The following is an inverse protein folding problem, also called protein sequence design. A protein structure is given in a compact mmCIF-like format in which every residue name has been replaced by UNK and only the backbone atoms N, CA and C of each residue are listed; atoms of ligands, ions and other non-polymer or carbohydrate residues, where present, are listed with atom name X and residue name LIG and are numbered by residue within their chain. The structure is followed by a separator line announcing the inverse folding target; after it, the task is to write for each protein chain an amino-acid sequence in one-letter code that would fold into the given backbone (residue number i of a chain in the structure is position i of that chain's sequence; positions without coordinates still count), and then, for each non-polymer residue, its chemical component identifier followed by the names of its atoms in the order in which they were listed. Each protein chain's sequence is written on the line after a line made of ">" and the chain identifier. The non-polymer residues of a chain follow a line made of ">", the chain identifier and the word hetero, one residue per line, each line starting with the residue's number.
data_IF_305656877161
#
_entry.id   IF_305656877161
#
_cell.length_a   1.000
_cell.length_b   1.000
_cell.length_c   1.000
_cell.angle_alpha   90.00
_cell.angle_beta   90.00
_cell.angle_gamma   90.00
#
_symmetry.space_group_name_H-M   'P 1'
#
loop_
_entity.id
_entity.type
_entity.pdbx_description
1 polymer ?
#
# COMPACT_ATOMS: atom_id res chain seq x y z
N UNK A 1 10.11 -29.70 12.98
CA UNK A 1 9.86 -28.72 11.86
C UNK A 1 9.22 -29.46 10.72
N UNK A 2 8.36 -30.86 10.58
CA UNK A 2 8.73 -31.27 8.87
C UNK A 2 6.72 -31.41 9.51
N UNK A 3 6.26 -31.58 10.51
CA UNK A 3 5.07 -31.61 11.21
C UNK A 3 4.41 -29.89 10.66
N UNK A 4 5.06 -28.98 10.60
CA UNK A 4 4.85 -27.79 10.96
C UNK A 4 4.61 -27.30 9.19
N UNK A 5 5.49 -27.77 8.09
CA UNK A 5 5.78 -27.30 7.02
C UNK A 5 4.04 -27.97 6.42
N UNK A 6 3.93 -29.49 6.86
CA UNK A 6 2.43 -30.33 6.59
C UNK A 6 1.34 -29.63 6.76
N UNK A 7 1.00 -28.71 7.64
CA UNK A 7 0.10 -27.49 8.40
C UNK A 7 -0.04 -26.98 7.27
N UNK A 8 0.76 -26.02 6.99
CA UNK A 8 1.37 -24.88 5.87
C UNK A 8 0.63 -24.99 4.50
N UNK A 9 0.91 -26.43 4.28
CA UNK A 9 0.66 -26.85 2.84
C UNK A 9 -0.94 -27.30 2.73
N UNK A 10 -1.64 -27.99 4.02
CA UNK A 10 -3.32 -28.25 4.17
C UNK A 10 -3.75 -26.88 4.34
N UNK A 11 -3.65 -25.87 5.07
CA UNK A 11 -4.26 -24.71 5.30
C UNK A 11 -4.00 -23.91 3.61
N UNK A 12 -3.24 -23.88 3.12
CA UNK A 12 -2.80 -22.92 2.05
C UNK A 12 -3.86 -23.09 0.88
N UNK A 13 -3.76 -24.86 0.72
CA UNK A 13 -4.51 -25.02 -0.10
C UNK A 13 -6.18 -24.72 -0.05
N UNK A 14 -6.49 -25.07 0.97
CA UNK A 14 -7.90 -24.50 1.45
C UNK A 14 -8.26 -23.46 1.18
N UNK A 15 -7.14 -22.40 1.61
CA UNK A 15 -7.35 -21.34 1.76
C UNK A 15 -7.23 -20.61 0.06
N UNK A 16 -6.69 -20.96 -0.10
CA UNK A 16 -6.56 -20.78 -2.34
C UNK A 16 -7.55 -21.37 -2.84
N UNK A 17 -8.31 -22.29 -2.44
CA UNK A 17 -10.05 -23.02 -3.29
C UNK A 17 -10.87 -22.05 -3.20
N UNK A 18 -10.98 -21.75 -1.39
CA UNK A 18 -12.15 -20.56 -1.26
C UNK A 18 -11.63 -19.19 -1.75
N UNK A 19 -10.87 -18.90 -1.89
CA UNK A 19 -10.37 -17.45 -2.58
C UNK A 19 -10.87 -17.70 -4.27
N UNK A 20 -10.40 -18.42 -4.39
CA UNK A 20 -10.68 -18.90 -5.87
C UNK A 20 -12.21 -18.94 -6.71
N UNK A 21 -13.33 -19.76 -5.75
CA UNK A 21 -14.26 -20.22 -6.25
C UNK A 21 -15.01 -18.79 -5.57
N UNK A 22 -14.79 -18.19 -4.68
CA UNK A 22 -15.14 -16.71 -3.87
C UNK A 22 -15.45 -15.66 -5.74
N UNK A 23 -14.19 -15.59 -6.26
CA UNK A 23 -13.76 -14.78 -7.04
C UNK A 23 -14.62 -15.17 -8.32
N UNK A 24 -14.80 -16.55 -8.94
CA UNK A 24 -15.30 -16.74 -9.77
C UNK A 24 -16.73 -16.83 -9.53
N UNK A 25 -17.25 -17.22 -8.58
CA UNK A 25 -19.03 -16.78 -8.03
C UNK A 25 -19.28 -15.35 -8.36
N UNK A 26 -18.47 -14.60 -8.14
CA UNK A 26 -18.57 -13.09 -8.02
C UNK A 26 -18.30 -12.54 -9.45
N UNK A 27 -17.52 -13.22 -10.31
CA UNK A 27 -17.46 -13.09 -11.64
C UNK A 27 -18.88 -13.34 -12.38
N UNK A 28 -19.23 -14.39 -12.11
CA UNK A 28 -20.61 -14.96 -12.58
C UNK A 28 -21.88 -14.37 -12.36
N UNK A 29 -22.07 -13.40 -11.13
CA UNK A 29 -23.36 -12.81 -10.64
C UNK A 29 -22.88 -11.36 -11.78
N UNK A 30 -21.87 -10.88 -11.53
CA UNK A 30 -21.55 -9.54 -11.98
C UNK A 30 -21.89 -10.18 -13.95
N UNK A 31 -21.58 -10.78 -14.48
CA UNK A 31 -21.99 -11.27 -15.70
C UNK A 31 -23.17 -11.76 -16.24
N UNK A 32 -24.21 -12.31 -15.46
CA UNK A 32 -25.59 -12.28 -15.65
C UNK A 32 -26.53 -11.01 -14.93
N UNK A 33 -25.84 -9.86 -14.37
CA UNK A 33 -26.67 -8.87 -14.26
C UNK A 33 -26.17 -8.07 -15.17
N UNK A 34 -25.08 -7.57 -15.88
CA UNK A 34 -24.90 -7.23 -17.38
C UNK A 34 -25.76 -7.68 -18.44
N UNK A 35 -25.80 -9.34 -18.29
CA UNK A 35 -27.02 -10.23 -19.45
C UNK A 35 -28.06 -9.45 -19.01
N UNK A 36 -29.00 -9.59 -17.68
CA UNK A 36 -30.18 -9.28 -17.40
C UNK A 36 -30.48 -7.49 -17.47
N UNK A 37 -29.53 -6.51 -18.05
CA UNK A 37 -29.34 -5.27 -18.02
C UNK A 37 -29.49 -5.31 -19.27
N UNK A 38 -29.09 -6.45 -19.99
CA UNK A 38 -28.90 -5.86 -21.57
C UNK A 38 -30.22 -6.46 -22.50
N UNK A 39 -30.71 -7.21 -21.76
CA UNK A 39 -32.58 -7.79 -21.88
C UNK A 39 -33.18 -6.78 -21.06
N UNK A 40 -32.69 -6.05 -20.31
CA UNK A 40 -34.24 -5.15 -19.72
C UNK A 40 -34.15 -3.63 -20.41
N UNK A 41 -33.66 -3.60 -21.73
CA UNK A 41 -33.97 -2.49 -22.55
C UNK A 41 -34.23 -1.19 -22.22
N UNK A 42 -33.79 -0.31 -21.45
CA UNK A 42 -33.61 1.12 -21.67
C UNK A 42 -34.97 1.72 -21.27
N UNK A 43 -35.51 1.23 -20.54
CA UNK A 43 -36.53 1.87 -19.64
C UNK A 43 -36.85 1.58 -18.48
N UNK A 44 -35.94 2.60 -17.57
CA UNK A 44 -36.82 2.26 -15.91
C UNK A 44 -38.06 2.61 -15.73
N UNK A 45 -39.05 2.40 -15.33
CA UNK A 45 -40.71 2.16 -14.74
C UNK A 45 -40.36 3.45 -13.41
N UNK A 46 -41.08 4.38 -14.05
CA UNK A 46 -41.25 5.88 -13.32
C UNK A 46 -41.54 5.66 -11.63
N UNK A 47 -42.43 4.22 -11.23
CA UNK A 47 -42.08 4.03 -9.74
C UNK A 47 -40.29 3.57 -9.21
N UNK A 48 -39.64 3.04 -10.79
CA UNK A 48 -38.23 2.86 -9.33
C UNK A 48 -37.46 4.40 -9.61
N UNK A 49 -37.68 4.89 -10.67
CA UNK A 49 -37.55 6.50 -10.29
C UNK A 49 -37.55 7.38 -8.92
N UNK A 50 -38.70 7.05 -8.60
CA UNK A 50 -39.86 7.83 -7.37
C UNK A 50 -39.32 7.22 -6.29
N UNK A 51 -38.94 5.79 -6.42
CA UNK A 51 -37.73 5.18 -5.16
C UNK A 51 -36.60 5.13 -4.99
N UNK A 52 -36.28 6.16 -6.05
CA UNK A 52 -34.75 6.24 -6.20
C UNK A 52 -34.91 7.76 -5.15
N UNK A 53 -35.47 8.32 -5.87
CA UNK A 53 -35.58 10.17 -5.27
C UNK A 53 -36.14 10.44 -3.76
N UNK A 54 -36.66 9.15 -3.70
CA UNK A 54 -37.39 8.90 -1.71
C UNK A 54 -36.42 8.08 -1.09
N UNK A 55 -35.01 8.03 -1.35
CA UNK A 55 -33.92 7.44 -0.91
C UNK A 55 -33.49 8.76 0.25
N UNK A 56 -33.39 8.74 1.05
CA UNK A 56 -32.81 9.88 2.16
C UNK A 56 -31.47 9.93 1.40
N UNK A 57 -31.34 11.13 1.25
CA UNK A 57 -29.64 11.50 0.47
C UNK A 57 -28.65 10.95 2.06
N UNK A 58 -27.88 9.92 1.55
CA UNK A 58 -26.90 9.49 2.24
C UNK A 58 -25.63 10.06 2.19
N UNK A 59 -25.83 11.20 1.08
CA UNK A 59 -24.57 11.97 1.10
C UNK A 59 -25.41 13.20 2.09
N UNK A 60 -25.40 12.53 3.29
CA UNK A 60 -25.12 13.49 4.22
C UNK A 60 -23.35 14.50 4.39
N UNK A 61 -23.55 15.41 3.71
CA UNK A 61 -22.09 15.77 3.64
C UNK A 61 -21.00 15.40 4.32
N UNK A 62 -19.92 14.92 3.85
CA UNK A 62 -19.06 13.99 3.94
C UNK A 62 -17.97 15.58 4.36
N UNK A 63 -17.51 15.64 5.96
CA UNK A 63 -16.80 16.41 6.59
C UNK A 63 -15.51 16.02 5.73
N UNK A 64 -14.62 17.35 5.39
CA UNK A 64 -13.54 17.57 4.78
C UNK A 64 -12.93 16.14 5.80
N UNK A 65 -12.15 15.53 4.93
CA UNK A 65 -11.20 14.29 5.33
C UNK A 65 -10.58 15.19 6.78
N UNK A 66 -11.12 14.62 8.14
CA UNK A 66 -10.00 15.27 9.26
C UNK A 66 -8.55 14.68 8.57
N UNK A 67 -8.04 15.78 9.19
CA UNK A 67 -6.40 15.11 8.76
C UNK A 67 -6.20 14.43 9.70
N UNK A 68 -4.79 13.58 9.97
CA UNK A 68 -4.25 12.38 10.00
C UNK A 68 -4.17 13.16 11.92
N UNK A 69 -3.36 14.02 12.12
CA UNK A 69 -2.98 14.86 13.37
C UNK A 69 -4.45 14.50 14.02
N UNK A 70 -5.73 14.93 13.42
CA UNK A 70 -6.75 15.09 14.36
C UNK A 70 -7.30 13.51 14.68
N UNK A 71 -7.12 12.95 13.99
CA UNK A 71 -7.59 11.29 14.34
C UNK A 71 -6.73 11.08 15.36
N UNK A 72 -5.41 11.57 15.31
CA UNK A 72 -4.37 10.66 16.44
C UNK A 72 -5.16 11.07 17.98
N UNK A 73 -5.23 11.93 18.26
CA UNK A 73 -5.88 12.44 19.76
C UNK A 73 -6.53 11.79 20.33
N UNK A 74 -7.23 10.90 19.31
CA UNK A 74 -8.28 9.97 19.76
C UNK A 74 -8.15 8.41 20.13
N UNK A 75 -6.73 8.43 19.68
CA UNK A 75 -6.00 7.07 19.82
C UNK A 75 -5.78 6.64 21.03
N UNK A 76 -5.61 4.93 21.61
CA UNK A 76 -4.82 5.40 22.81
C UNK A 76 -3.71 5.18 22.57
N UNK A 77 -2.83 5.78 24.17
CA UNK A 77 -1.55 6.34 23.72
C UNK A 77 -0.45 5.74 23.12
N UNK A 78 -0.26 4.01 23.00
CA UNK A 78 0.57 3.21 22.76
C UNK A 78 0.37 3.86 20.64
N UNK A 79 -0.89 3.64 20.99
CA UNK A 79 -1.09 3.51 18.93
C UNK A 79 -1.12 5.13 18.46
N UNK A 80 -1.17 6.01 19.51
CA UNK A 80 -1.16 7.56 18.65
C UNK A 80 0.47 8.07 18.79
N UNK A 81 1.24 7.07 19.83
CA UNK A 81 3.05 7.45 19.69
C UNK A 81 3.66 6.53 18.36
N UNK A 82 2.94 5.81 17.64
CA UNK A 82 3.27 5.22 16.70
C UNK A 82 3.32 5.87 15.72
N UNK A 83 1.77 6.37 15.76
CA UNK A 83 1.03 6.94 14.34
C UNK A 83 1.89 8.18 14.24
N UNK A 84 2.31 8.77 15.02
CA UNK A 84 2.98 10.62 15.08
C UNK A 84 4.32 9.87 14.99
N UNK A 85 5.01 9.20 15.20
CA UNK A 85 6.30 8.68 14.55
C UNK A 85 6.59 8.47 12.87
N UNK A 86 5.46 7.78 12.91
CA UNK A 86 5.32 7.38 11.15
C UNK A 86 4.90 8.64 10.12
N UNK A 87 4.35 9.47 11.07
CA UNK A 87 4.23 10.68 10.21
C UNK A 87 5.27 11.29 10.20
N UNK A 88 6.08 11.82 11.38
CA UNK A 88 7.14 12.16 11.33
C UNK A 88 7.90 11.62 10.48
N UNK A 89 8.91 11.04 10.01
CA UNK A 89 9.39 9.58 9.40
C UNK A 89 8.82 10.16 7.97
N UNK A 90 7.74 10.04 7.74
CA UNK A 90 7.20 10.16 6.33
C UNK A 90 7.22 11.78 5.97
N UNK A 91 7.03 12.91 6.90
CA UNK A 91 7.54 14.30 6.76
C UNK A 91 8.45 14.96 6.41
N UNK A 92 9.81 13.89 6.89
CA UNK A 92 11.10 14.19 7.20
C UNK A 92 11.60 13.61 5.89
N UNK A 93 11.23 12.60 5.43
CA UNK A 93 11.71 11.65 4.12
C UNK A 93 11.19 12.76 2.61
N UNK A 94 9.66 12.87 2.92
CA UNK A 94 9.43 14.17 1.78
C UNK A 94 10.17 15.16 1.75
N UNK A 95 10.33 15.53 3.10
CA UNK A 95 11.63 17.19 2.62
C UNK A 95 12.85 16.57 2.28
N UNK A 96 13.74 15.77 2.60
CA UNK A 96 14.79 15.37 2.07
C UNK A 96 14.95 14.57 0.88
N UNK A 97 13.94 14.57 0.11
CA UNK A 97 13.35 13.48 -1.40
C UNK A 97 13.56 13.90 -2.12
N UNK A 98 14.11 15.31 -2.28
CA UNK A 98 14.24 16.05 -3.62
C UNK A 98 14.48 15.40 -5.06
N UNK A 99 14.88 13.72 -5.00
CA UNK A 99 15.82 13.28 -6.20
C UNK A 99 15.12 12.00 -5.38
N UNK A 100 14.11 11.48 -4.86
CA UNK A 100 13.67 9.87 -4.65
C UNK A 100 12.86 9.45 -5.76
N UNK A 101 12.88 8.11 -5.92
CA UNK A 101 12.18 7.69 -7.30
C UNK A 101 10.91 7.27 -7.04
N UNK A 102 9.85 7.28 -8.21
CA UNK A 102 8.95 7.62 -8.28
C UNK A 102 8.17 7.01 -7.16
N UNK A 103 8.24 5.69 -7.48
CA UNK A 103 7.49 4.39 -6.62
C UNK A 103 8.04 5.09 -5.13
N UNK A 104 9.15 5.56 -4.56
CA UNK A 104 9.31 5.81 -2.72
C UNK A 104 8.35 6.99 -2.58
N UNK A 105 8.53 8.06 -3.82
CA UNK A 105 7.61 8.96 -3.53
C UNK A 105 6.59 9.05 -3.42
N UNK A 106 5.61 8.32 -4.38
CA UNK A 106 4.58 7.76 -4.16
C UNK A 106 4.11 7.05 -3.51
N UNK A 107 4.43 6.03 -2.05
CA UNK A 107 4.21 5.21 -1.43
C UNK A 107 4.50 6.19 0.41
N UNK A 108 5.32 7.30 -0.44
CA UNK A 108 5.35 8.15 1.06
C UNK A 108 4.32 9.24 1.05
N UNK A 109 3.60 9.70 -0.11
CA UNK A 109 2.32 10.45 -0.45
C UNK A 109 0.94 9.49 0.02
N UNK A 110 1.06 8.27 0.01
CA UNK A 110 0.00 7.54 0.35
C UNK A 110 0.04 7.11 1.25
N UNK A 111 0.83 6.86 2.24
CA UNK A 111 0.98 6.89 3.30
C UNK A 111 0.35 7.72 4.41
N UNK A 112 0.61 9.17 4.10
CA UNK A 112 0.33 10.46 4.39
C UNK A 112 -1.42 10.38 4.21
N UNK A 113 -1.59 10.59 3.09
CA UNK A 113 -3.03 11.04 2.27
C UNK A 113 -4.17 9.68 2.49
N UNK A 114 -3.85 8.49 2.49
CA UNK A 114 -5.00 7.43 2.54
C UNK A 114 -4.61 6.27 3.52
N UNK A 115 -3.30 6.23 3.25
CA UNK A 115 -3.25 4.49 3.89
C UNK A 115 -3.43 4.61 5.74
N UNK A 116 -2.21 5.89 6.59
CA UNK A 116 -3.26 5.55 7.43
C UNK A 116 -3.99 6.45 8.26
N UNK A 117 -4.22 7.77 7.16
CA UNK A 117 -5.76 8.05 7.74
C UNK A 117 -7.14 7.02 7.29
N UNK A 118 -6.89 6.21 6.48
CA UNK A 118 -7.79 5.27 5.99
C UNK A 118 -7.84 4.32 7.32
N UNK A 119 -6.91 3.99 8.10
CA UNK A 119 -6.69 2.83 9.00
C UNK A 119 -7.29 3.48 9.91
N UNK A 120 -6.75 4.95 10.54
CA UNK A 120 -7.63 4.81 11.84
C UNK A 120 -8.83 5.64 12.01
N UNK A 121 -8.98 5.91 10.47
CA UNK A 121 -10.72 5.62 10.78
C UNK A 121 -11.74 4.76 11.01
N UNK A 122 -10.88 3.63 10.51
CA UNK A 122 -11.70 2.08 10.26
C UNK A 122 -11.28 1.70 11.78
N UNK A 123 -10.26 2.17 12.41
CA UNK A 123 -10.23 1.74 13.84
C UNK A 123 -10.99 2.33 14.77
N UNK A 124 -11.30 4.10 14.26
CA UNK A 124 -12.16 4.75 15.32
C UNK A 124 -14.13 4.76 15.10
N UNK A 125 -14.11 4.11 13.99
CA UNK A 125 -15.25 3.63 13.49
C UNK A 125 -15.86 2.37 13.88
N UNK A 126 -14.92 1.83 14.40
CA UNK A 126 -15.84 0.71 15.04
C UNK A 126 -16.66 0.58 16.44
N UNK A 127 -18.02 -0.02 15.98
CA UNK A 127 -18.66 -0.23 16.69
C UNK A 127 -18.64 -0.95 17.96
N UNK A 128 -19.05 -1.20 19.22
CA UNK A 128 -19.66 -1.91 20.44
C UNK A 128 -19.62 -3.59 19.80
N UNK A 129 -20.29 -3.69 18.76
CA UNK A 129 -20.97 -4.80 18.04
C UNK A 129 -19.54 -5.55 17.19
N UNK A 130 -18.88 -4.16 16.48
CA UNK A 130 -17.59 -4.85 15.84
C UNK A 130 -16.41 -5.16 16.57
N UNK A 131 -16.44 -4.62 17.76
CA UNK A 131 -15.36 -4.75 18.67
C UNK A 131 -15.36 -6.52 19.20
N UNK A 132 -16.93 -6.76 19.78
CA UNK A 132 -17.00 -8.17 20.14
C UNK A 132 -17.20 -8.76 19.00
N UNK A 133 -16.90 -8.72 18.00
CA UNK A 133 -17.22 -9.74 16.94
C UNK A 133 -15.81 -9.95 16.47
N UNK A 134 -14.60 -8.84 16.58
CA UNK A 134 -13.06 -9.40 16.02
C UNK A 134 -12.71 -9.90 17.35
N UNK A 135 -13.30 -9.84 19.10
CA UNK A 135 -12.57 -10.41 20.05
C UNK A 135 -12.98 -11.55 20.20
N UNK A 136 -14.35 -11.85 19.33
CA UNK A 136 -15.05 -13.64 19.35
C UNK A 136 -14.16 -14.21 18.41
N UNK A 137 -13.40 -13.84 17.49
CA UNK A 137 -12.52 -14.20 16.80
C UNK A 137 -10.78 -14.11 16.86
N UNK A 138 -10.94 -14.30 18.23
CA UNK A 138 -8.86 -13.95 18.62
C UNK A 138 -8.40 -12.92 18.45
N UNK A 139 -8.89 -11.74 17.40
CA UNK A 139 -8.60 -10.59 17.12
C UNK A 139 -8.76 -9.38 18.19
N UNK A 140 -7.78 -8.89 18.71
CA UNK A 140 -7.85 -7.68 19.57
C UNK A 140 -7.68 -6.45 18.87
N UNK A 141 -9.04 -5.62 18.18
CA UNK A 141 -8.71 -4.42 17.53
C UNK A 141 -7.28 -3.05 18.13
N UNK A 142 -7.40 -3.20 19.11
CA UNK A 142 -5.64 -2.34 19.32
C UNK A 142 -4.58 -3.49 18.53
N UNK A 143 -4.62 -4.37 18.80
CA UNK A 143 -3.59 -5.37 18.26
C UNK A 143 -3.25 -5.06 16.67
N UNK A 144 -4.42 -5.66 16.29
CA UNK A 144 -4.92 -5.34 14.86
C UNK A 144 -4.08 -3.99 14.25
N UNK A 145 -4.61 -2.92 15.29
CA UNK A 145 -4.32 -1.87 14.75
C UNK A 145 -2.45 -1.63 14.62
N UNK A 146 -1.94 -1.79 15.97
CA UNK A 146 -0.94 -2.09 15.91
C UNK A 146 0.11 -2.92 14.98
N UNK A 147 -0.22 -3.54 14.74
CA UNK A 147 0.18 -4.70 13.58
C UNK A 147 -0.04 -4.06 12.00
N UNK A 148 -0.93 -3.11 11.70
CA UNK A 148 -1.25 -2.50 10.37
C UNK A 148 -0.11 -1.00 10.43
N UNK A 149 0.51 -0.40 12.25
CA UNK A 149 0.90 0.63 12.09
C UNK A 149 2.10 -0.14 11.52
N UNK A 150 2.73 -1.16 11.92
CA UNK A 150 4.10 -1.58 11.96
C UNK A 150 4.19 -1.87 10.42
N UNK A 151 2.85 -2.75 9.87
CA UNK A 151 3.31 -3.00 8.74
C UNK A 151 3.54 -1.48 7.60
N UNK A 152 3.41 -0.28 8.11
CA UNK A 152 3.34 0.94 7.35
C UNK A 152 4.83 0.95 7.38
N UNK A 153 5.18 1.01 8.95
CA UNK A 153 6.20 1.18 9.29
C UNK A 153 7.70 1.03 8.57
N UNK A 154 7.68 -0.76 8.24
CA UNK A 154 8.37 -1.76 7.68
C UNK A 154 8.39 -0.80 6.36
N UNK A 155 7.06 -0.67 5.95
CA UNK A 155 6.90 -0.83 4.03
C UNK A 155 7.52 0.79 4.03
N UNK A 156 7.07 2.05 4.48
CA UNK A 156 8.26 3.05 4.29
C UNK A 156 9.87 3.25 4.61
N UNK A 157 9.90 2.03 5.43
CA UNK A 157 11.10 2.20 5.69
C UNK A 157 12.14 1.68 4.69
N UNK A 158 11.76 0.35 4.23
CA UNK A 158 11.92 -0.46 3.04
C UNK A 158 12.27 0.77 1.72
N UNK A 159 11.02 1.51 1.80
CA UNK A 159 11.54 2.15 0.01
C UNK A 159 12.10 3.37 0.73
N UNK A 160 12.39 3.95 1.73
CA UNK A 160 13.61 4.68 2.15
C UNK A 160 15.14 4.03 1.53
N UNK A 161 15.29 2.55 1.88
CA UNK A 161 16.68 1.55 1.51
C UNK A 161 16.80 1.23 0.13
N UNK A 162 15.44 1.53 -0.32
CA UNK A 162 15.48 1.23 -1.81
C UNK A 162 16.04 2.35 -2.44
N UNK A 163 15.91 3.40 -2.67
CA UNK A 163 16.60 4.66 -2.74
C UNK A 163 18.04 4.60 -2.97
N UNK A 164 18.66 4.52 -1.93
CA UNK A 164 19.93 4.64 -1.48
C UNK A 164 20.43 3.45 -2.43
N UNK A 165 19.86 2.46 -2.40
CA UNK A 165 20.31 1.15 -3.27
C UNK A 165 20.70 1.48 -4.63
N UNK A 166 19.85 2.48 -4.85
CA UNK A 166 19.52 2.60 -6.54
C UNK A 166 21.27 3.09 -6.87
N UNK A 167 21.56 4.52 -5.93
CA UNK A 167 22.13 5.55 -6.11
C UNK A 167 23.82 4.52 -6.30
N UNK A 168 24.35 3.62 -5.41
CA UNK A 168 25.19 2.34 -5.16
C UNK A 168 25.67 1.92 -6.13
N UNK A 169 24.01 1.23 -6.84
CA UNK A 169 24.75 0.68 -8.05
C UNK A 169 24.88 1.17 -9.25
N UNK A 170 24.58 2.50 -9.07
CA UNK A 170 24.88 2.94 -10.55
C UNK A 170 26.28 3.87 -10.23
N UNK A 171 26.85 3.73 -9.25
CA UNK A 171 28.42 4.17 -8.82
C UNK A 171 28.99 2.76 -9.08
N UNK A 172 28.26 1.76 -8.67
CA UNK A 172 29.26 0.42 -8.83
C UNK A 172 29.30 0.10 -10.19
N UNK A 173 28.31 0.48 -11.16
CA UNK A 173 28.11 0.31 -12.93
C UNK A 173 29.47 1.47 -13.22
N UNK A 174 29.10 2.38 -12.63
CA UNK A 174 30.32 3.32 -13.37
C UNK A 174 31.69 3.20 -13.22
N UNK A 175 31.97 2.36 -11.98
CA UNK A 175 33.06 2.07 -11.67
C UNK A 175 33.84 0.84 -13.23
N UNK A 176 32.71 -0.69 -12.94
CA UNK A 176 33.28 -1.21 -13.39
C UNK A 176 33.00 -0.59 -15.13
N UNK A 177 32.36 0.12 -15.82
CA UNK A 177 32.59 0.83 -17.05
C UNK A 177 33.67 1.27 -17.43
N UNK A 178 34.36 2.20 -16.59
CA UNK A 178 35.50 2.57 -16.51
C UNK A 178 37.04 1.66 -16.28
N UNK A 179 36.75 0.45 -15.94
CA UNK A 179 37.72 -0.47 -15.87
C UNK A 179 37.85 -1.02 -17.20
N UNK A 180 36.57 -1.27 -17.53
CA UNK A 180 36.51 -2.42 -18.99
C UNK A 180 36.68 -1.48 -20.01
N UNK A 181 36.16 0.04 -19.91
CA UNK A 181 36.48 0.39 -21.77
C UNK A 181 37.57 1.93 -21.18
N UNK A 182 37.92 2.33 -20.20
CA UNK A 182 38.33 3.54 -20.06
C UNK A 182 39.96 3.36 -20.37
N UNK A 183 40.77 2.26 -20.62
CA UNK A 183 42.23 2.13 -20.45
C UNK A 183 42.42 2.47 -22.17
N UNK A 184 41.85 3.00 -23.05
CA UNK A 184 42.25 3.05 -24.65
C UNK A 184 42.73 4.78 -25.10
N UNK A 185 43.15 5.33 -23.68
CA UNK A 185 43.89 6.63 -23.82
C UNK A 185 45.41 7.02 -24.09
N UNK A 186 45.93 5.28 -23.02
CA UNK A 186 47.43 5.51 -22.48
C UNK A 186 48.75 4.96 -24.14
N UNK A 187 48.11 4.82 -25.26
CA UNK A 187 48.96 3.58 -26.16
C UNK A 187 49.46 4.26 -26.82
N UNK A 188 49.84 5.65 -27.28
CA UNK A 188 50.14 6.02 -28.37
C UNK A 188 51.71 6.48 -27.50
N UNK A 189 52.70 5.93 -26.85
CA UNK A 189 53.90 6.46 -26.71
C UNK A 189 54.59 6.49 -28.09
N UNK A 190 54.66 7.98 -28.71
CA UNK A 190 55.48 7.98 -29.55
C UNK A 190 56.71 7.73 -29.22
N UNK A 191 57.19 6.34 -30.71
CA UNK A 191 58.43 6.09 -30.81
C UNK A 191 59.01 6.93 -31.05
N UNK A 192 60.36 7.03 -30.09
CA UNK A 192 61.32 8.06 -29.71
C UNK A 192 62.27 7.30 -30.95
N UNK A 193 62.10 7.42 -32.64
CA UNK A 193 63.15 7.11 -33.62
C UNK A 193 64.33 8.29 -33.11
N UNK A 194 65.01 7.00 -32.02
CA UNK A 194 66.65 7.42 -32.42
C UNK A 194 67.90 6.32 -33.16
N UNK A 195 68.22 6.95 -33.94
CA UNK A 195 69.03 6.23 -34.19
C UNK A 195 69.20 6.29 -35.94
N UNK A 196 70.46 7.41 -36.46
CA UNK A 196 70.68 7.15 -37.75
C UNK A 196 71.14 8.51 -38.33
#
# INVERSE_FOLDING_TARGET
>A
MIAVLILIVIFGGIALITYVDNTTKAQRRAWRLEEAAAKAGGALPAAAAKALAALPNAQASAPAPDAPETLMVRLPADARARAWALLCTVADAQKGTGNADTRTAYLLRQTRESYLPDTLRAYLGLTDGARRALEAQGQSPDTLLAEQIVLMEDGVREALRHDHAAADRLLTQGRFLRERFGSTEGGLSLGKVEGG
#
